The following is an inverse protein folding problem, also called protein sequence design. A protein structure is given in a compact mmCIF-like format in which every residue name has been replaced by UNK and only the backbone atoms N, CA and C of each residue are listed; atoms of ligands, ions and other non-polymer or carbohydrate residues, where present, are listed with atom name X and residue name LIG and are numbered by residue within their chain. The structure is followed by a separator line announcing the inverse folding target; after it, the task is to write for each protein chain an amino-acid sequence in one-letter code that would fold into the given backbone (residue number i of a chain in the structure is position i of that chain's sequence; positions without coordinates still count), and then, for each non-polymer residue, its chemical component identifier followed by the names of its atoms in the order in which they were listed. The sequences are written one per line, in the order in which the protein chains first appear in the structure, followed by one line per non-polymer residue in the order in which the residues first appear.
data_IF_381273030274
#
_entry.id   IF_381273030274
#
_cell.length_a   1.000
_cell.length_b   1.000
_cell.length_c   1.000
_cell.angle_alpha   90.00
_cell.angle_beta   90.00
_cell.angle_gamma   90.00
#
_symmetry.space_group_name_H-M   'P 1'
#
loop_
_entity.id
_entity.type
_entity.pdbx_description
1 polymer ?
#
# COMPACT_ATOMS: atom_id res chain seq x y z
N UNK A 1 -13.43 -13.66 -13.70
CA UNK A 1 -12.17 -14.08 -13.16
C UNK A 1 -13.17 -14.72 -12.45
N UNK A 2 -12.33 -16.43 -12.28
CA UNK A 2 -12.92 -17.46 -11.20
C UNK A 2 -13.39 -17.72 -10.20
N UNK A 3 -12.99 -16.55 -9.37
CA UNK A 3 -13.12 -16.23 -7.94
C UNK A 3 -13.59 -14.93 -7.85
N UNK A 4 -14.02 -14.52 -8.70
CA UNK A 4 -14.78 -13.02 -8.43
C UNK A 4 -14.83 -12.09 -7.20
N UNK A 5 -13.37 -11.77 -7.10
CA UNK A 5 -13.18 -10.88 -6.31
C UNK A 5 -13.19 -9.81 -5.99
N UNK A 6 -13.54 -9.15 -4.88
CA UNK A 6 -14.20 -7.39 -4.95
C UNK A 6 -13.04 -6.75 -4.18
N UNK A 7 -12.06 -6.80 -4.52
CA UNK A 7 -10.51 -6.38 -4.27
C UNK A 7 -9.39 -6.99 -5.48
N UNK A 8 -9.08 -5.66 -6.28
CA UNK A 8 -8.32 -6.82 -7.04
C UNK A 8 -6.72 -5.85 -6.92
N UNK A 9 -5.85 -6.99 -6.65
CA UNK A 9 -4.03 -6.21 -7.08
C UNK A 9 -4.00 -6.22 -8.50
N UNK A 10 -2.84 -5.26 -9.20
CA UNK A 10 -2.55 -5.57 -10.65
C UNK A 10 -1.00 -5.23 -10.28
N UNK A 11 0.08 -6.00 -10.87
CA UNK A 11 1.05 -5.34 -10.92
C UNK A 11 1.09 -5.11 -12.48
N UNK A 12 1.54 -3.89 -12.85
CA UNK A 12 2.08 -3.37 -14.39
C UNK A 12 1.08 -3.96 -15.33
N UNK A 13 -0.07 -3.80 -15.27
CA UNK A 13 -1.43 -4.65 -16.20
C UNK A 13 -1.29 -3.98 -17.65
N UNK A 14 -0.18 -3.22 -17.76
CA UNK A 14 -0.19 -2.68 -19.38
C UNK A 14 1.41 -3.11 -20.16
N UNK A 15 2.26 -3.59 -18.93
CA UNK A 15 3.81 -3.67 -19.14
C UNK A 15 3.91 -4.79 -20.68
N UNK A 16 4.58 -4.59 -21.87
CA UNK A 16 4.55 -5.33 -22.69
C UNK A 16 3.54 -5.58 -24.01
N UNK A 17 2.53 -4.62 -23.53
CA UNK A 17 1.11 -4.34 -24.67
C UNK A 17 1.31 -3.12 -25.20
N UNK A 18 0.71 -3.30 -26.71
CA UNK A 18 0.63 -2.15 -27.41
C UNK A 18 0.01 -1.30 -26.67
N UNK A 19 -0.18 -0.09 -27.26
CA UNK A 19 -0.72 0.90 -26.84
C UNK A 19 -2.61 0.91 -27.15
N UNK A 20 -3.11 0.39 -28.06
CA UNK A 20 -4.35 -0.41 -28.15
C UNK A 20 -4.77 -1.01 -27.15
N UNK A 21 -3.89 -2.53 -27.21
CA UNK A 21 -4.37 -3.36 -26.36
C UNK A 21 -3.76 -2.89 -24.81
N UNK A 22 -3.55 -2.15 -24.15
CA UNK A 22 -3.42 -1.31 -23.03
C UNK A 22 -4.59 -0.87 -22.04
N UNK A 23 -4.72 0.04 -24.12
CA UNK A 23 -6.18 0.90 -23.65
C UNK A 23 -7.26 0.00 -22.86
N UNK A 24 -7.59 -1.13 -24.04
CA UNK A 24 -8.86 -1.88 -23.77
C UNK A 24 -8.76 -2.68 -22.75
N UNK A 25 -7.23 -3.13 -21.77
CA UNK A 25 -7.34 -3.90 -20.36
C UNK A 25 -7.86 -2.55 -19.69
N UNK A 26 -7.34 -1.58 -20.19
CA UNK A 26 -7.64 -0.61 -18.44
C UNK A 26 -9.23 0.37 -18.61
N UNK A 27 -9.42 -0.02 -19.88
CA UNK A 27 -11.04 0.13 -20.13
C UNK A 27 -11.76 -0.79 -19.43
N UNK A 28 -11.90 -2.27 -19.48
CA UNK A 28 -12.12 -3.19 -18.71
C UNK A 28 -12.37 -3.36 -17.17
N UNK A 29 -11.09 -3.00 -16.81
CA UNK A 29 -11.03 -2.31 -15.22
C UNK A 29 -11.97 -1.81 -14.95
N UNK A 30 -11.66 -0.42 -15.79
CA UNK A 30 -12.33 0.82 -15.28
C UNK A 30 -14.35 0.30 -15.13
N UNK A 31 -14.69 -1.07 -16.48
CA UNK A 31 -15.85 -1.33 -15.90
C UNK A 31 -16.46 -2.69 -14.77
N UNK A 32 -14.77 -3.22 -14.38
CA UNK A 32 -15.27 -3.65 -13.32
C UNK A 32 -15.28 -2.76 -12.43
N UNK A 33 -14.76 -1.94 -12.11
CA UNK A 33 -14.74 -0.85 -10.89
C UNK A 33 -16.08 -0.25 -10.93
N UNK A 34 -16.60 0.18 -12.21
CA UNK A 34 -18.03 0.26 -11.92
C UNK A 34 -18.76 -0.40 -11.61
N UNK A 35 -18.65 -1.65 -11.92
CA UNK A 35 -19.55 -2.52 -11.28
C UNK A 35 -19.27 -3.11 -9.82
N UNK A 36 -18.14 -2.25 -9.22
CA UNK A 36 -18.32 -2.00 -8.03
C UNK A 36 -17.49 -3.37 -7.24
N UNK A 37 -16.21 -3.30 -8.11
CA UNK A 37 -15.07 -3.63 -7.48
C UNK A 37 -13.81 -2.48 -7.06
N UNK A 38 -13.35 -2.72 -6.27
CA UNK A 38 -12.26 -2.03 -5.61
C UNK A 38 -11.04 -2.87 -6.38
N UNK A 39 -10.22 -1.74 -7.66
CA UNK A 39 -9.22 -2.57 -7.72
C UNK A 39 -7.94 -1.26 -8.03
N UNK A 40 -6.72 -1.88 -7.71
CA UNK A 40 -5.81 -1.15 -7.30
C UNK A 40 -4.06 -1.93 -8.47
N UNK A 41 -3.29 -0.59 -9.12
CA UNK A 41 -2.30 -0.86 -9.90
C UNK A 41 -1.46 -0.37 -9.47
N UNK A 42 -0.16 -0.98 -9.97
CA UNK A 42 0.83 -0.26 -10.26
C UNK A 42 0.68 0.62 -12.28
N UNK A 43 1.47 1.46 -12.15
CA UNK A 43 1.59 1.12 -13.88
C UNK A 43 2.60 2.56 -14.09
N UNK A 44 3.17 2.52 -15.27
CA UNK A 44 4.34 3.11 -15.93
C UNK A 44 4.67 4.18 -16.80
N UNK A 45 4.49 5.38 -16.68
CA UNK A 45 3.92 6.37 -17.70
C UNK A 45 2.66 5.68 -18.39
N UNK A 46 1.84 5.87 -18.03
CA UNK A 46 0.25 5.76 -18.64
C UNK A 46 0.46 6.73 -19.77
N UNK A 47 -0.21 6.30 -20.74
CA UNK A 47 -0.42 7.39 -22.15
C UNK A 47 -1.87 8.42 -21.45
N UNK A 48 -2.00 9.34 -21.94
CA UNK A 48 -3.02 10.33 -21.57
C UNK A 48 -4.75 9.72 -21.81
N UNK A 49 -5.00 8.89 -22.59
CA UNK A 49 -6.31 8.11 -22.64
C UNK A 49 -6.42 7.32 -22.01
N UNK A 50 -5.40 6.49 -21.00
CA UNK A 50 -5.03 5.72 -19.91
C UNK A 50 -5.35 6.59 -18.63
N UNK A 51 -5.07 7.65 -18.59
CA UNK A 51 -4.46 8.14 -17.37
C UNK A 51 -5.63 8.62 -16.76
N UNK A 52 -6.98 9.35 -17.95
CA UNK A 52 -8.27 9.66 -17.59
C UNK A 52 -9.19 8.71 -17.11
N UNK A 53 -8.69 7.65 -17.12
CA UNK A 53 -9.43 6.34 -16.83
C UNK A 53 -9.68 6.36 -15.09
N UNK A 54 -8.50 6.57 -14.82
CA UNK A 54 -8.18 6.63 -12.83
C UNK A 54 -9.28 7.38 -12.49
N UNK A 55 -9.64 6.91 -10.99
CA UNK A 55 -10.43 7.80 -9.95
C UNK A 55 -9.68 8.29 -9.11
N UNK A 56 -8.58 7.31 -8.89
CA UNK A 56 -7.52 7.91 -7.96
C UNK A 56 -6.46 7.69 -7.93
N UNK A 57 -5.47 8.72 -7.79
CA UNK A 57 -4.14 8.47 -7.95
C UNK A 57 -3.41 8.38 -6.87
N UNK A 58 -2.02 7.81 -6.70
CA UNK A 58 -1.52 7.60 -5.55
C UNK A 58 0.02 7.74 -6.08
N UNK A 59 0.75 8.58 -5.70
CA UNK A 59 2.28 9.07 -6.55
C UNK A 59 2.93 8.67 -5.16
N UNK A 60 4.23 8.28 -5.16
CA UNK A 60 4.93 7.54 -4.29
C UNK A 60 6.42 8.16 -5.11
N UNK A 61 7.51 8.32 -3.99
CA UNK A 61 8.61 9.01 -4.31
C UNK A 61 9.66 8.76 -3.21
N UNK A 62 11.20 7.42 -3.51
CA UNK A 62 11.86 7.59 -2.31
C UNK A 62 10.72 6.18 -1.25
N UNK A 63 9.95 5.69 -1.89
CA UNK A 63 8.97 4.95 -0.73
C UNK A 63 8.14 5.46 0.13
N UNK A 64 8.14 6.88 -0.32
CA UNK A 64 7.01 7.84 0.30
C UNK A 64 6.03 8.27 -0.19
N UNK A 65 5.13 8.32 -0.02
CA UNK A 65 3.52 8.83 -0.71
C UNK A 65 4.04 10.21 -0.47
N UNK A 66 3.85 11.21 -1.64
CA UNK A 66 3.70 12.69 -2.11
C UNK A 66 2.53 13.33 -2.37
N UNK A 67 1.50 12.18 -2.77
CA UNK A 67 -0.20 12.53 -2.84
C UNK A 67 -1.07 11.24 -3.30
N UNK A 68 -1.99 11.35 -2.33
CA UNK A 68 -3.11 10.28 -2.85
C UNK A 68 -4.31 11.36 -2.44
N UNK A 69 -5.17 10.84 -3.79
CA UNK A 69 -6.46 11.89 -3.83
C UNK A 69 -6.95 11.91 -5.57
N UNK A 70 -8.59 12.00 -5.76
CA UNK A 70 -8.80 12.18 -7.09
C UNK A 70 -7.86 12.13 -8.30
N UNK A 71 -7.82 11.24 -9.17
CA UNK A 71 -6.91 12.13 -10.67
C UNK A 71 -7.37 12.81 -11.25
N UNK A 72 -7.10 13.00 -12.77
CA UNK A 72 -7.18 14.08 -13.40
C UNK A 72 -6.52 15.41 -13.12
N UNK A 73 -7.42 16.64 -12.43
CA UNK A 73 -6.85 17.98 -12.45
C UNK A 73 -6.35 18.25 -10.89
N UNK A 74 -7.09 17.49 -10.04
CA UNK A 74 -6.37 17.50 -8.76
C UNK A 74 -4.77 17.43 -8.02
N UNK A 75 -4.03 16.29 -9.10
CA UNK A 75 -2.46 16.24 -9.27
C UNK A 75 -2.13 17.68 -9.47
N UNK A 76 -2.39 17.99 -10.71
CA UNK A 76 -1.58 18.95 -11.10
C UNK A 76 -1.88 20.35 -10.51
N UNK A 77 -3.25 20.58 -10.12
CA UNK A 77 -2.88 21.77 -8.90
C UNK A 77 -2.73 22.00 -7.84
N UNK A 78 -2.16 20.45 -7.45
CA UNK A 78 -1.76 20.12 -5.80
C UNK A 78 -0.20 20.35 -6.61
N UNK A 79 0.50 20.25 -7.50
CA UNK A 79 2.04 20.37 -8.16
C UNK A 79 1.80 22.17 -8.21
N UNK A 80 0.54 22.44 -8.95
CA UNK A 80 1.24 23.88 -9.15
C UNK A 80 1.33 24.92 -7.86
N UNK A 81 0.78 24.50 -6.80
CA UNK A 81 1.03 25.19 -5.40
C UNK A 81 2.18 25.61 -4.97
N UNK A 82 3.30 24.58 -5.13
CA UNK A 82 4.77 24.61 -5.34
C UNK A 82 5.52 25.44 -7.12
N UNK A 83 4.54 25.94 -7.88
CA UNK A 83 4.92 26.65 -8.62
C UNK A 83 5.19 25.92 -10.05
N UNK A 84 5.02 24.04 -10.05
CA UNK A 84 5.08 23.39 -11.28
C UNK A 84 3.55 23.09 -11.94
N UNK A 85 3.92 24.15 -13.47
CA UNK A 85 2.89 24.57 -14.31
C UNK A 85 2.93 23.35 -15.52
N UNK A 86 2.20 22.80 -15.46
CA UNK A 86 1.81 21.79 -16.71
C UNK A 86 1.73 22.42 -17.99
N UNK A 87 2.65 22.78 -18.78
CA UNK A 87 2.43 23.09 -20.51
C UNK A 87 1.71 22.29 -21.02
N UNK A 88 1.12 23.39 -21.37
CA UNK A 88 -0.08 23.06 -22.83
C UNK A 88 -0.69 21.33 -23.14
N UNK A 89 0.13 20.71 -23.67
CA UNK A 89 0.13 19.33 -24.38
C UNK A 89 0.33 18.24 -23.52
N UNK A 90 1.55 18.82 -22.46
CA UNK A 90 1.94 17.29 -21.78
C UNK A 90 0.90 16.74 -21.06
N UNK A 91 1.43 15.32 -21.43
CA UNK A 91 0.44 14.06 -20.63
C UNK A 91 1.02 14.55 -19.26
N UNK A 92 -0.45 14.60 -18.54
CA UNK A 92 0.30 15.20 -17.01
C UNK A 92 0.67 13.64 -16.61
N UNK A 93 0.48 12.43 -16.64
CA UNK A 93 1.22 11.63 -15.70
C UNK A 93 2.95 11.47 -16.03
N UNK A 94 3.18 12.57 -17.26
CA UNK A 94 4.49 12.21 -17.41
C UNK A 94 4.98 13.78 -17.13
N UNK A 95 4.46 14.63 -17.19
CA UNK A 95 4.48 15.77 -16.25
C UNK A 95 4.83 15.71 -14.19
N UNK A 96 3.95 14.96 -14.06
CA UNK A 96 4.31 14.35 -12.80
C UNK A 96 5.49 14.12 -12.48
N UNK A 97 5.30 12.67 -13.34
CA UNK A 97 6.89 12.24 -12.99
C UNK A 97 8.39 13.04 -13.29
N UNK A 98 8.12 13.78 -14.40
CA UNK A 98 9.25 14.70 -14.35
C UNK A 98 9.63 15.54 -13.42
N UNK A 99 8.63 16.24 -12.99
CA UNK A 99 8.59 17.00 -11.87
C UNK A 99 9.36 16.26 -10.24
N UNK A 100 8.86 15.15 -9.79
CA UNK A 100 9.77 14.25 -8.89
C UNK A 100 10.86 14.39 -9.37
N UNK A 101 11.28 14.12 -10.49
CA UNK A 101 12.79 13.73 -10.80
C UNK A 101 13.47 14.67 -11.00
N UNK A 102 12.63 15.86 -11.06
CA UNK A 102 13.60 17.48 -10.74
C UNK A 102 14.13 18.13 -12.05
N UNK A 103 13.13 17.54 -13.32
CA UNK A 103 13.26 17.80 -14.24
C UNK A 103 12.39 19.21 -15.12
N UNK A 104 11.68 19.15 -14.16
CA UNK A 104 10.54 20.36 -14.89
C UNK A 104 10.91 21.63 -14.09
N UNK A 105 11.39 22.97 -14.16
CA UNK A 105 11.67 24.26 -13.68
C UNK A 105 10.18 24.62 -13.00
N UNK A 106 10.79 25.34 -11.56
CA UNK A 106 9.95 26.12 -11.07
C UNK A 106 9.40 27.36 -11.86
N UNK A 107 7.96 27.93 -12.24
CA UNK A 107 7.32 28.96 -12.67
C UNK A 107 7.70 30.27 -11.89
N UNK A 108 8.25 31.22 -11.94
CA UNK A 108 8.31 32.28 -11.11
C UNK A 108 6.97 32.90 -10.78
N UNK A 109 5.68 32.73 -11.45
CA UNK A 109 4.89 33.28 -11.35
C UNK A 109 3.16 32.68 -10.87
N UNK A 110 4.07 31.68 -9.48
CA UNK A 110 3.76 31.23 -8.59
C UNK A 110 3.67 31.50 -7.00
N UNK A 111 5.23 32.27 -6.90
CA UNK A 111 5.89 33.24 -5.91
C UNK A 111 5.01 34.15 -5.18
N UNK A 112 4.20 34.63 -5.97
CA UNK A 112 3.44 35.66 -5.38
C UNK A 112 2.15 35.83 -4.14
N UNK A 113 2.25 34.21 -3.80
CA UNK A 113 1.28 33.87 -2.77
C UNK A 113 1.71 33.10 -1.57
N UNK A 114 2.66 34.14 -0.95
CA UNK A 114 2.69 33.81 0.21
C UNK A 114 4.10 34.14 0.77
N UNK A 115 4.13 35.23 1.86
CA UNK A 115 5.16 35.98 2.43
C UNK A 115 5.60 37.12 2.11
N UNK A 116 5.07 37.80 2.67
CA UNK A 116 5.85 39.23 3.00
C UNK A 116 6.63 38.87 4.47
N UNK A 117 7.92 39.01 4.43
CA UNK A 117 8.52 39.13 5.43
C UNK A 117 10.03 40.00 4.87
N UNK A 118 10.11 40.70 5.64
CA UNK A 118 11.11 41.46 5.39
C UNK A 118 12.54 41.36 5.74
N UNK A 119 13.46 41.11 4.67
CA UNK A 119 14.83 40.44 5.31
C UNK A 119 16.01 41.01 3.91
N UNK A 120 15.94 42.47 3.93
CA UNK A 120 17.37 43.15 3.97
C UNK A 120 17.80 42.51 2.09
N UNK A 121 17.90 43.80 1.06
CA UNK A 121 18.30 43.55 -0.41
C UNK A 121 19.74 43.32 0.08
N UNK A 122 20.71 42.41 -0.21
CA UNK A 122 22.30 42.89 -0.76
C UNK A 122 22.31 42.39 -2.49
N UNK A 123 23.00 43.85 -3.11
CA UNK A 123 23.06 43.77 -4.72
C UNK A 123 23.83 43.39 -5.07
N UNK A 124 24.15 41.88 -5.23
CA UNK A 124 24.63 41.27 -6.62
C UNK A 124 24.67 40.07 -6.62
N UNK A 125 23.55 39.54 -6.72
CA UNK A 125 23.84 38.09 -7.43
C UNK A 125 23.49 38.26 -9.07
N UNK A 126 25.24 37.54 -9.61
CA UNK A 126 24.71 37.37 -11.15
C UNK A 126 24.10 36.07 -11.32
N UNK A 127 23.13 36.43 -12.40
CA UNK A 127 22.31 35.13 -12.70
C UNK A 127 22.72 34.12 -13.50
N UNK A 128 23.62 33.29 -12.46
CA UNK A 128 24.65 32.09 -13.16
C UNK A 128 23.54 31.10 -13.39
N UNK A 129 22.79 31.11 -14.20
CA UNK A 129 22.46 29.34 -14.26
C UNK A 129 22.91 27.96 -14.37
N UNK A 130 23.10 27.68 -13.49
CA UNK A 130 23.62 26.29 -13.33
C UNK A 130 23.70 25.62 -14.19
N UNK A 131 25.33 25.32 -14.59
CA UNK A 131 25.84 24.64 -15.46
C UNK A 131 25.59 23.00 -15.05
N UNK A 132 25.19 22.52 -15.97
CA UNK A 132 24.18 21.42 -15.63
C UNK A 132 25.52 20.15 -15.38
N UNK A 133 26.15 20.24 -14.12
CA UNK A 133 26.46 18.87 -13.64
C UNK A 133 25.92 17.78 -13.04
N UNK A 134 26.68 16.60 -13.20
CA UNK A 134 25.32 15.39 -12.96
C UNK A 134 24.97 15.71 -11.68
N UNK A 135 25.85 15.75 -10.86
CA UNK A 135 25.61 15.99 -9.28
C UNK A 135 24.15 16.93 -8.70
N UNK A 136 24.46 17.95 -9.09
CA UNK A 136 22.89 18.97 -9.17
C UNK A 136 21.68 18.47 -9.04
N UNK A 137 21.26 17.57 -10.18
CA UNK A 137 20.27 17.02 -10.20
C UNK A 137 19.54 16.60 -9.07
N UNK A 138 20.85 15.42 -8.76
CA UNK A 138 20.87 14.41 -7.27
C UNK A 138 20.05 15.47 -6.25
N UNK A 139 20.62 16.76 -6.17
CA UNK A 139 20.02 17.62 -4.98
C UNK A 139 18.57 18.19 -5.50
N UNK A 140 18.53 18.71 -6.24
CA UNK A 140 17.00 19.12 -6.76
C UNK A 140 16.27 18.17 -6.51
N UNK A 141 16.15 16.50 -7.20
CA UNK A 141 15.02 16.03 -7.31
C UNK A 141 14.82 15.65 -5.82
N UNK A 142 16.22 15.44 -4.76
CA UNK A 142 16.25 15.39 -3.03
C UNK A 142 14.87 16.57 -2.59
N UNK A 143 15.62 17.76 -3.10
CA UNK A 143 14.92 19.29 -2.83
C UNK A 143 13.33 19.26 -2.94
N UNK A 144 12.73 18.63 -3.99
CA UNK A 144 11.32 18.88 -4.35
C UNK A 144 10.66 17.91 -4.08
N UNK A 145 11.01 16.44 -3.72
CA UNK A 145 10.81 15.26 -3.20
C UNK A 145 10.41 15.92 -1.86
N UNK A 146 11.21 16.37 -0.98
CA UNK A 146 10.86 16.74 0.81
C UNK A 146 9.99 17.64 1.08
N UNK A 147 9.92 18.68 -0.35
CA UNK A 147 8.70 19.97 0.33
C UNK A 147 7.49 19.03 0.14
N UNK A 148 7.06 18.58 -1.34
CA UNK A 148 5.93 17.62 -1.44
C UNK A 148 5.64 16.72 -0.21
N UNK A 149 6.74 15.87 0.40
CA UNK A 149 6.42 15.15 1.00
C UNK A 149 6.08 15.87 2.64
N UNK A 150 6.71 16.84 3.03
CA UNK A 150 6.48 17.65 4.14
C UNK A 150 5.33 18.02 4.10
N UNK A 151 4.38 18.44 3.01
CA UNK A 151 2.91 19.38 2.58
C UNK A 151 2.17 18.27 2.83
N UNK A 152 2.46 16.87 2.29
CA UNK A 152 1.84 15.37 2.19
C UNK A 152 1.42 15.04 3.44
N UNK A 153 2.53 15.35 4.45
CA UNK A 153 2.35 15.01 5.88
C UNK A 153 1.21 15.24 6.70
N UNK A 154 1.12 17.02 6.25
CA UNK A 154 0.37 18.04 6.79
C UNK A 154 -1.03 18.24 6.44
N UNK A 155 -1.17 17.34 5.46
CA UNK A 155 -2.96 16.76 5.22
C UNK A 155 -3.54 15.95 6.20
N UNK A 156 -4.83 16.59 6.34
CA UNK A 156 -5.76 15.77 6.81
C UNK A 156 -5.93 14.25 6.24
N UNK A 157 -5.63 13.31 5.14
CA UNK A 157 -5.87 12.89 4.75
C UNK A 157 -4.74 11.89 5.31
N UNK A 158 -3.32 12.11 5.40
CA UNK A 158 -2.35 11.71 5.82
C UNK A 158 -2.14 11.06 7.53
N UNK A 159 -3.10 12.20 7.78
CA UNK A 159 -3.37 12.10 9.78
C UNK A 159 -4.12 11.04 9.70
N UNK A 160 -4.88 10.73 8.88
CA UNK A 160 -6.51 9.74 9.50
C UNK A 160 -5.65 8.79 8.87
N UNK A 161 -5.01 8.46 7.72
CA UNK A 161 -4.66 7.08 7.22
C UNK A 161 -3.39 6.50 8.18
N UNK A 162 -2.51 7.69 8.70
CA UNK A 162 -1.67 7.55 9.71
C UNK A 162 -2.24 6.36 11.23
N UNK A 163 -3.43 7.23 11.55
CA UNK A 163 -4.20 6.73 12.62
C UNK A 163 -5.29 5.56 12.65
N UNK A 164 -5.53 5.84 11.31
CA UNK A 164 -6.65 3.72 11.00
C UNK A 164 -5.04 2.81 10.94
N UNK A 165 -3.93 3.31 10.15
CA UNK A 165 -2.76 2.23 10.09
C UNK A 165 -2.02 2.08 11.55
N UNK A 166 -2.01 2.82 12.34
CA UNK A 166 -1.92 2.73 14.00
C UNK A 166 -2.25 1.76 15.01
N UNK A 167 -3.71 1.82 14.79
CA UNK A 167 -4.85 1.46 14.94
C UNK A 167 -4.72 -0.17 14.51
N UNK A 168 -4.67 -0.64 13.36
CA UNK A 168 -4.50 -1.49 12.74
C UNK A 168 -3.05 -2.51 13.30
N UNK A 169 -2.03 -1.72 13.17
CA UNK A 169 -1.06 -2.01 13.80
C UNK A 169 -0.83 -2.69 15.46
N UNK A 170 -1.72 -1.84 16.10
CA UNK A 170 -1.50 -2.09 17.74
C UNK A 170 -2.85 -3.20 17.59
N UNK A 171 -3.26 -3.70 17.26
CA UNK A 171 -4.26 -4.66 17.22
C UNK A 171 -3.54 -5.87 16.70
N UNK A 172 -3.03 -6.03 15.75
CA UNK A 172 -2.37 -7.04 15.09
C UNK A 172 -1.56 -7.64 16.45
N UNK A 173 0.07 -5.94 16.96
CA UNK A 173 0.43 -7.08 17.66
C UNK A 173 0.12 -7.28 19.01
N UNK A 174 -1.44 -6.89 20.12
CA UNK A 174 -1.82 -7.58 20.73
C UNK A 174 -2.37 -9.15 20.53
N UNK A 175 -2.99 -9.05 19.30
CA UNK A 175 -3.49 -10.62 18.83
C UNK A 175 -2.25 -11.66 18.96
N UNK A 176 -0.82 -11.17 18.47
CA UNK A 176 0.32 -11.87 18.02
C UNK A 176 1.03 -12.05 20.04
N UNK A 177 0.68 -10.89 20.30
CA UNK A 177 1.22 -11.28 22.05
C UNK A 177 0.51 -12.40 23.10
N UNK A 178 -0.57 -11.96 22.45
CA UNK A 178 -1.66 -13.16 23.23
C UNK A 178 -1.70 -14.62 23.08
N UNK A 179 -0.88 -15.05 22.30
CA UNK A 179 -0.93 -16.43 21.33
C UNK A 179 0.28 -16.83 21.92
N UNK A 180 1.71 -16.24 22.58
CA UNK A 180 2.67 -16.43 22.84
C UNK A 180 3.09 -16.56 24.71
N UNK A 181 2.03 -16.71 25.25
CA UNK A 181 1.88 -16.82 26.69
C UNK A 181 2.56 -18.29 27.00
N UNK A 182 3.51 -18.47 27.82
CA UNK A 182 3.73 -19.99 28.23
C UNK A 182 2.47 -20.30 29.14
N UNK A 183 2.31 -21.46 28.72
CA UNK A 183 1.32 -22.29 29.94
C UNK A 183 1.62 -22.22 31.27
N UNK A 184 1.28 -22.20 31.96
CA UNK A 184 1.57 -21.84 33.86
C UNK A 184 2.12 -23.80 34.06
N UNK A 185 3.20 -23.74 34.42
CA UNK A 185 4.09 -25.00 34.16
C UNK A 185 3.36 -25.62 35.74
N UNK A 186 3.01 -26.66 35.84
CA UNK A 186 2.19 -26.88 37.22
C UNK A 186 3.64 -27.46 37.95
N UNK A 187 2.37 -27.11 39.34
CA UNK A 187 3.21 -27.26 40.41
C UNK A 187 3.28 -28.87 40.69
N UNK A 188 4.32 -28.94 40.93
CA UNK A 188 4.73 -30.56 41.30
C UNK A 188 4.84 -30.51 42.98
N UNK A 189 3.70 -31.40 43.28
CA UNK A 189 3.28 -31.97 44.80
C UNK A 189 3.96 -33.16 44.84
N UNK A 190 5.16 -33.12 45.59
CA UNK A 190 5.72 -34.32 45.69
C UNK A 190 5.01 -34.87 46.84
N UNK A 191 4.93 -36.93 46.24
CA UNK A 191 4.94 -37.82 47.39
C UNK A 191 5.20 -38.96 47.00
N UNK A 192 5.94 -40.16 47.63
CA UNK A 192 6.64 -41.26 47.19
C UNK A 192 6.05 -42.15 47.26
N UNK A 193 6.96 -43.41 46.91
CA UNK A 193 7.16 -44.81 47.36
C UNK A 193 5.86 -46.13 47.37
N UNK A 194 6.00 -46.86 46.66
CA UNK A 194 5.87 -48.42 46.70
C UNK A 194 5.67 -49.03 45.54
N UNK A 195 6.51 -49.75 45.05
CA UNK A 195 5.56 -51.34 44.28
C UNK A 195 5.72 -52.08 44.97
N UNK A 196 4.79 -53.55 44.35
CA UNK A 196 5.33 -54.33 43.68
C UNK A 196 4.39 -55.30 42.71
N UNK A 197 5.93 -55.81 42.03
CA UNK A 197 5.99 -57.31 41.57
C UNK A 197 4.81 -57.73 40.81
N UNK A 198 5.39 -58.76 39.98
CA UNK A 198 4.60 -60.22 39.14
C UNK A 198 3.77 -60.70 38.25
N UNK A 199 4.39 -60.65 37.55
CA UNK A 199 4.41 -62.10 36.36
C UNK A 199 3.35 -62.77 35.89
N UNK A 200 3.32 -63.43 34.40
CA UNK A 200 3.16 -64.28 33.59
C UNK A 200 1.92 -65.73 34.09
N UNK A 201 1.05 -66.08 33.47
CA UNK A 201 0.87 -67.41 32.69
C UNK A 201 -0.49 -68.00 31.85
N UNK A 202 -0.37 -67.98 30.71
CA UNK A 202 -1.30 -68.90 30.05
C UNK A 202 -2.18 -68.81 29.14
N UNK A 203 -2.72 -68.89 28.03
CA UNK A 203 -3.51 -68.94 27.12
C UNK A 203 -4.47 -70.59 27.45
N UNK A 204 -5.40 -70.84 26.70
CA UNK A 204 -6.24 -70.25 25.57
C UNK A 204 -7.77 -70.22 25.02
N UNK A 205 -8.46 -69.88 24.41
CA UNK A 205 -9.75 -70.04 23.38
C UNK A 205 -11.40 -69.68 24.10
N UNK A 206 -12.04 -68.76 23.61
CA UNK A 206 -12.91 -68.48 23.09
C UNK A 206 -13.31 -67.63 21.75
N UNK A 207 -13.23 -67.93 20.66
CA UNK A 207 -13.84 -67.20 19.49
C UNK A 207 -15.82 -67.18 19.60
N UNK A 208 -16.36 -66.32 19.32
CA UNK A 208 -16.59 -65.33 18.09
C UNK A 208 -16.82 -63.51 18.03
N UNK A 209 -16.21 -62.86 16.96
CA UNK A 209 -17.09 -62.27 15.91
C UNK A 209 -17.30 -60.45 16.20
N UNK A 210 -16.52 -60.15 15.70
CA UNK A 210 -17.02 -58.41 15.39
C UNK A 210 -18.00 -57.45 16.40
N UNK A 211 -17.61 -57.00 17.01
CA UNK A 211 -18.08 -55.43 17.84
C UNK A 211 -17.21 -54.82 17.38
N UNK A 212 -17.37 -53.38 17.29
CA UNK A 212 -16.89 -52.33 16.61
C UNK A 212 -15.78 -51.82 17.62
N UNK A 213 -14.64 -51.69 17.36
CA UNK A 213 -13.48 -51.01 18.29
C UNK A 213 -13.78 -49.43 18.25
N UNK A 214 -14.41 -48.90 19.33
CA UNK A 214 -14.50 -47.19 19.05
C UNK A 214 -12.98 -46.75 19.33
N UNK A 215 -12.26 -46.15 18.63
CA UNK A 215 -11.09 -45.62 18.62
C UNK A 215 -11.77 -43.80 18.81
N UNK A 216 -11.21 -43.59 19.92
CA UNK A 216 -11.50 -42.29 20.54
C UNK A 216 -10.62 -41.27 19.41
N UNK A 217 -11.74 -40.27 18.84
CA UNK A 217 -10.91 -39.09 17.78
C UNK A 217 -10.34 -38.32 18.78
N UNK A 218 -8.93 -38.24 18.46
CA UNK A 218 -8.11 -37.01 18.93
C UNK A 218 -9.02 -36.04 18.43
N UNK A 219 -8.93 -34.29 19.12
CA UNK A 219 -9.60 -33.30 18.99
C UNK A 219 -9.34 -32.35 17.90
N UNK A 220 -10.17 -33.15 16.69
CA UNK A 220 -10.04 -32.37 15.58
C UNK A 220 -10.24 -31.07 15.29
N UNK A 221 -8.97 -30.13 15.51
CA UNK A 221 -8.69 -28.72 15.74
C UNK A 221 -10.08 -28.07 14.37
N UNK A 222 -11.09 -28.04 15.40
CA UNK A 222 -12.17 -26.77 14.81
C UNK A 222 -11.59 -25.22 14.75
N UNK A 223 -10.81 -25.70 13.59
CA UNK A 223 -11.00 -24.22 12.60
C UNK A 223 -12.58 -23.54 12.56
N UNK A 224 -12.33 -22.55 13.47
CA UNK A 224 -13.11 -22.06 13.75
C UNK A 224 -13.37 -20.93 12.15
N UNK A 225 -14.46 -20.63 11.77
CA UNK A 225 -14.35 -19.93 10.62
C UNK A 225 -14.51 -18.22 11.77
N UNK A 226 -13.40 -17.45 11.37
CA UNK A 226 -13.62 -16.72 12.38
C UNK A 226 -13.66 -15.53 10.81
N UNK A 227 -15.08 -15.38 10.72
CA UNK A 227 -15.92 -14.13 10.59
C UNK A 227 -15.07 -13.14 10.90
N UNK A 228 -14.21 -12.69 10.55
CA UNK A 228 -14.06 -11.39 10.98
C UNK A 228 -15.48 -10.66 10.18
N UNK A 229 -16.14 -10.16 10.62
CA UNK A 229 -17.17 -9.48 10.53
C UNK A 229 -16.66 -7.92 10.78
N UNK A 230 -15.90 -7.55 10.00
CA UNK A 230 -15.36 -5.92 9.36
C UNK A 230 -16.90 -5.05 9.56
N UNK A 231 -17.82 -5.19 10.40
CA UNK A 231 -19.11 -4.49 10.29
C UNK A 231 -18.36 -3.55 11.05
N UNK A 232 -18.70 -2.00 10.51
CA UNK A 232 -18.13 -0.89 10.76
C UNK A 232 -17.29 0.44 10.48
N UNK A 233 -16.04 -0.41 8.97
CA UNK A 233 -15.74 0.70 8.22
C UNK A 233 -16.77 0.60 7.08
N UNK A 234 -17.27 1.81 6.78
CA UNK A 234 -17.75 2.62 5.94
C UNK A 234 -17.56 1.95 4.44
N UNK A 235 -18.01 1.18 3.89
CA UNK A 235 -18.00 0.94 2.68
C UNK A 235 -17.43 1.72 1.52
N UNK A 236 -16.52 2.02 1.65
CA UNK A 236 -16.22 3.10 0.68
C UNK A 236 -17.02 2.90 -1.12
N UNK A 237 -17.10 3.92 -1.96
CA UNK A 237 -17.67 3.21 -2.98
C UNK A 237 -16.13 2.68 -3.46
N UNK A 238 -16.47 1.73 -4.43
CA UNK A 238 -15.73 0.86 -5.56
C UNK A 238 -14.65 2.41 -5.74
N UNK A 239 -13.74 1.38 -6.32
CA UNK A 239 -12.43 2.68 -6.80
C UNK A 239 -11.50 1.80 -7.78
N UNK A 240 -11.19 2.51 -8.60
CA UNK A 240 -9.82 2.37 -9.02
C UNK A 240 -8.93 3.53 -8.68
N UNK A 241 -7.38 2.42 -8.32
CA UNK A 241 -6.54 3.51 -7.53
C UNK A 241 -5.28 3.14 -8.29
N UNK A 242 -4.77 4.21 -9.01
CA UNK A 242 -3.39 3.95 -9.98
C UNK A 242 -1.81 4.18 -8.99
N UNK A 243 -1.45 3.68 -9.22
CA UNK A 243 -0.17 4.05 -8.12
C UNK A 243 0.90 4.11 -9.08
N UNK A 244 1.84 5.20 -9.47
CA UNK A 244 2.94 5.74 -9.95
C UNK A 244 3.91 5.84 -8.94
N UNK A 245 5.33 5.28 -9.33
CA UNK A 245 6.10 5.18 -8.61
C UNK A 245 7.65 5.82 -9.08
N UNK A 246 8.42 6.67 -8.45
CA UNK A 246 9.92 7.37 -9.38
C UNK A 246 10.57 6.33 -9.16
N UNK A 247 10.53 5.21 -8.28
CA UNK A 247 11.52 4.07 -8.46
C UNK A 247 11.02 2.82 -8.63
N UNK A 248 10.16 2.61 -9.65
CA UNK A 248 9.50 1.30 -10.24
C UNK A 248 10.61 1.23 -11.57
N UNK A 249 11.59 1.40 -11.85
CA UNK A 249 12.54 0.41 -12.34
C UNK A 249 12.97 -0.88 -11.62
N UNK A 250 12.26 -1.55 -12.12
CA UNK A 250 11.56 -3.25 -11.87
C UNK A 250 12.98 -3.74 -12.42
N UNK A 251 14.21 -3.99 -11.83
CA UNK A 251 15.38 -4.82 -12.04
C UNK A 251 14.71 -6.29 -11.97
#
# INVERSE_FOLDING_TARGET
MIKDPLVLYLDEPTTGLDAYTAGTVMKTLKRMSNAGRTIVFSIHQPKYSIYRLFDRLTLIANGQMIYHGPAGRNPIDYFRRFGYVLEGYNNPADFLMDTIHGEVPITEASVELGEENEAVMDPEVDVLLPQRSTDASGSLRTTVIQRLLNFWRQSELFESCQQTVNAIARAYKARHVRSRSPSPSGVHSSNPVNAPYWSSSSTPSDRPRLGECRVQSAPVCRLLPSRLHLRGLPVRPAKQIGLCNSDISLR
#
